data_IF_924316159909
#
_entry.id   IF_924316159909
#
_cell.length_a   1.000
_cell.length_b   1.000
_cell.length_c   1.000
_cell.angle_alpha   90.00
_cell.angle_beta   90.00
_cell.angle_gamma   90.00
#
_symmetry.space_group_name_H-M   'P 1'
#
loop_
_entity.id
_entity.type
_entity.pdbx_description
1 polymer ?
#
# COMPACT_ATOMS: atom_id res chain seq x y z
N UNK A 1 -8.76 -14.29 -32.76
CA UNK A 1 -7.06 -14.35 -32.51
C UNK A 1 -6.72 -12.64 -32.98
N UNK A 2 -7.25 -12.05 -33.47
CA UNK A 2 -7.01 -10.45 -33.58
C UNK A 2 -7.18 -9.74 -32.50
N UNK A 3 -8.76 -10.02 -31.70
CA UNK A 3 -8.45 -9.59 -29.88
C UNK A 3 -7.61 -9.61 -29.53
N UNK A 4 -6.73 -10.92 -29.41
CA UNK A 4 -5.83 -11.20 -28.46
C UNK A 4 -4.28 -10.63 -28.74
N UNK A 5 -4.20 -10.60 -30.63
CA UNK A 5 -2.76 -9.71 -30.78
C UNK A 5 -2.70 -7.86 -30.46
N UNK A 6 -4.42 -7.77 -30.46
CA UNK A 6 -4.24 -6.25 -30.41
C UNK A 6 -4.50 -5.99 -28.89
N UNK A 7 -5.07 -7.00 -27.99
CA UNK A 7 -4.99 -6.74 -26.73
C UNK A 7 -3.45 -7.16 -25.52
N UNK A 8 -2.40 -7.95 -26.24
CA UNK A 8 -1.34 -8.38 -25.83
C UNK A 8 0.01 -6.99 -26.39
N UNK A 9 -0.72 -6.43 -27.40
CA UNK A 9 0.26 -5.38 -28.06
C UNK A 9 -0.04 -3.82 -27.28
N UNK A 10 -1.31 -3.89 -26.74
CA UNK A 10 -1.81 -2.87 -25.54
C UNK A 10 -0.90 -3.09 -24.18
N UNK A 11 -1.34 -4.45 -24.11
CA UNK A 11 -0.22 -4.66 -22.74
C UNK A 11 0.85 -4.53 -22.64
N UNK A 12 1.50 -4.80 -23.94
CA UNK A 12 2.84 -4.52 -24.01
C UNK A 12 3.09 -2.95 -23.53
N UNK A 13 2.64 -2.23 -24.32
CA UNK A 13 2.79 -0.78 -24.19
C UNK A 13 2.33 -0.11 -23.26
N UNK A 14 1.25 -0.81 -22.51
CA UNK A 14 1.20 -0.30 -21.39
C UNK A 14 2.41 -0.36 -20.19
N UNK A 15 2.73 -1.76 -20.09
CA UNK A 15 4.33 -2.59 -19.46
C UNK A 15 5.35 -1.38 -20.19
N UNK A 16 5.39 -1.39 -21.21
CA UNK A 16 6.32 -0.36 -21.73
C UNK A 16 6.48 1.44 -21.03
N UNK A 17 4.95 1.62 -21.18
CA UNK A 17 4.84 3.11 -20.50
C UNK A 17 5.78 3.20 -18.79
N UNK A 18 4.76 2.12 -18.48
CA UNK A 18 5.55 1.99 -16.79
C UNK A 18 6.91 1.79 -16.84
N UNK A 19 7.11 0.87 -17.12
CA UNK A 19 9.06 0.61 -17.52
C UNK A 19 9.74 1.93 -17.59
N UNK A 20 9.03 2.70 -18.35
CA UNK A 20 9.67 3.92 -18.71
C UNK A 20 9.57 5.07 -17.85
N UNK A 21 8.59 4.76 -16.61
CA UNK A 21 8.33 5.87 -15.43
C UNK A 21 7.26 6.96 -15.62
N UNK A 22 6.56 6.46 -17.12
CA UNK A 22 5.21 7.29 -16.88
C UNK A 22 4.53 6.82 -16.03
N UNK A 23 3.32 7.99 -15.85
CA UNK A 23 2.51 7.83 -14.92
C UNK A 23 1.13 6.28 -15.19
N UNK A 24 1.32 5.48 -13.97
CA UNK A 24 0.57 4.32 -14.60
C UNK A 24 -0.68 4.55 -14.85
N UNK A 25 -1.44 5.45 -13.70
CA UNK A 25 -2.52 5.99 -14.15
C UNK A 25 -3.19 6.25 -15.47
N UNK A 26 -2.04 6.89 -16.55
CA UNK A 26 -2.27 7.23 -17.55
C UNK A 26 -2.00 6.19 -18.75
N UNK A 27 -1.10 5.73 -18.10
CA UNK A 27 -1.05 4.40 -19.15
C UNK A 27 -2.00 3.44 -19.08
N UNK A 28 -2.28 3.32 -18.35
CA UNK A 28 -3.59 1.93 -17.76
C UNK A 28 -4.86 2.52 -18.43
N UNK A 29 -5.38 4.01 -18.21
CA UNK A 29 -6.61 4.38 -18.57
C UNK A 29 -6.50 4.61 -19.99
N UNK A 30 -4.91 4.92 -21.14
CA UNK A 30 -5.17 5.18 -22.32
C UNK A 30 -5.16 3.51 -22.95
N UNK A 31 -4.62 2.73 -22.29
CA UNK A 31 -4.64 1.24 -22.47
C UNK A 31 -6.05 0.17 -22.83
N UNK A 32 -6.80 1.32 -21.56
CA UNK A 32 -8.01 0.99 -21.59
C UNK A 32 -9.19 1.33 -22.27
N UNK A 33 -8.99 2.72 -23.01
CA UNK A 33 -9.45 3.44 -23.65
C UNK A 33 -9.37 3.00 -25.13
N UNK A 34 -8.03 2.59 -25.68
CA UNK A 34 -7.86 1.99 -26.46
C UNK A 34 -8.09 0.69 -27.11
N UNK A 35 -8.11 -0.32 -26.20
CA UNK A 35 -8.98 -1.64 -26.18
C UNK A 35 -10.61 -1.24 -26.18
N UNK A 36 -11.65 -0.26 -25.72
CA UNK A 36 -12.74 -0.24 -25.69
C UNK A 36 -12.71 -0.05 -27.35
N UNK A 37 -11.98 1.11 -26.99
CA UNK A 37 -12.03 1.79 -28.86
C UNK A 37 -11.81 0.59 -30.21
N UNK A 38 -11.28 -0.45 -29.92
CA UNK A 38 -10.41 -1.21 -30.75
C UNK A 38 -12.00 -2.59 -30.49
N UNK A 39 -12.74 -2.64 -29.52
CA UNK A 39 -14.03 -3.68 -29.45
C UNK A 39 -14.78 -2.67 -30.10
N UNK A 40 -15.29 -1.25 -30.31
CA UNK A 40 -16.56 -0.75 -30.73
C UNK A 40 -15.84 -0.83 -32.84
N UNK A 41 -14.57 -1.16 -32.67
CA UNK A 41 -14.23 -0.81 -33.79
C UNK A 41 -14.71 -2.49 -34.56
N UNK A 42 -14.42 -3.80 -33.61
CA UNK A 42 -14.65 -4.99 -33.78
C UNK A 42 -16.49 -5.79 -34.16
N UNK A 43 -17.25 -3.98 -33.49
CA UNK A 43 -18.52 -4.79 -33.42
C UNK A 43 -19.30 -5.16 -31.70
N UNK A 44 -18.22 -5.24 -30.86
CA UNK A 44 -18.43 -6.25 -29.74
C UNK A 44 -19.23 -5.03 -28.81
N UNK A 45 -20.34 -5.24 -28.03
CA UNK A 45 -21.34 -4.31 -27.69
C UNK A 45 -20.21 -4.28 -26.45
N UNK A 46 -19.98 -2.77 -25.84
CA UNK A 46 -19.34 -2.37 -24.46
C UNK A 46 -19.82 -2.20 -23.41
N UNK A 47 -21.15 -1.73 -23.31
CA UNK A 47 -22.04 -1.33 -22.50
C UNK A 47 -23.63 -1.96 -23.08
N UNK A 48 -24.16 -2.91 -21.59
CA UNK A 48 -25.58 -3.58 -21.57
C UNK A 48 -26.47 -2.78 -22.41
N UNK A 49 -27.17 -3.18 -23.06
CA UNK A 49 -28.33 -2.47 -23.91
C UNK A 49 -29.13 -1.43 -22.96
N UNK A 50 -29.16 -1.42 -21.76
CA UNK A 50 -29.76 -0.14 -20.63
C UNK A 50 -29.06 0.71 -20.43
N UNK A 51 -27.62 1.11 -20.67
CA UNK A 51 -26.99 1.28 -20.34
C UNK A 51 -25.90 2.39 -21.82
N UNK A 52 -26.31 1.58 -22.72
CA UNK A 52 -25.76 2.38 -24.37
C UNK A 52 -26.11 3.75 -24.55
N UNK A 53 -25.26 4.65 -25.05
CA UNK A 53 -25.62 5.13 -25.54
C UNK A 53 -26.48 5.61 -27.03
N UNK A 54 -27.07 4.48 -27.45
CA UNK A 54 -27.09 4.61 -28.80
C UNK A 54 -26.48 4.84 -29.89
N UNK A 55 -24.97 4.97 -29.49
CA UNK A 55 -24.06 5.39 -30.37
C UNK A 55 -22.56 4.53 -29.95
N UNK A 56 -21.99 3.03 -30.49
CA UNK A 56 -21.09 2.58 -30.09
C UNK A 56 -19.79 3.35 -30.29
N UNK A 57 -19.98 4.84 -30.73
CA UNK A 57 -18.32 5.23 -30.84
C UNK A 57 -18.39 6.56 -29.25
N UNK A 58 -19.18 6.70 -28.49
CA UNK A 58 -19.79 7.22 -27.21
C UNK A 58 -19.63 6.24 -26.15
N UNK A 59 -20.14 5.05 -26.31
CA UNK A 59 -19.64 4.07 -25.48
C UNK A 59 -18.79 3.95 -25.05
N UNK A 60 -17.27 3.97 -24.97
CA UNK A 60 -16.29 3.82 -24.68
C UNK A 60 -16.06 4.93 -23.63
N UNK A 61 -16.18 5.99 -24.05
CA UNK A 61 -16.59 8.10 -22.82
C UNK A 61 -17.93 7.25 -21.74
N UNK A 62 -18.68 7.05 -22.21
CA UNK A 62 -19.87 6.13 -20.94
C UNK A 62 -19.47 5.08 -20.27
N UNK A 63 -18.50 4.66 -20.36
CA UNK A 63 -18.05 3.23 -19.77
C UNK A 63 -16.89 3.89 -18.70
N UNK A 64 -16.03 5.09 -18.98
CA UNK A 64 -15.23 6.35 -18.59
C UNK A 64 -16.21 6.83 -17.19
N UNK A 65 -17.31 7.39 -17.52
CA UNK A 65 -18.36 7.56 -16.17
C UNK A 65 -18.62 6.72 -15.02
N UNK A 66 -19.19 5.62 -15.87
CA UNK A 66 -19.82 4.49 -15.40
C UNK A 66 -18.39 3.62 -14.20
N UNK A 67 -17.65 3.54 -14.85
CA UNK A 67 -15.96 3.14 -13.91
C UNK A 67 -15.48 4.04 -13.17
N UNK A 68 -15.67 5.45 -13.08
CA UNK A 68 -15.65 6.28 -12.13
C UNK A 68 -16.32 6.51 -10.80
N UNK A 69 -18.60 6.39 -11.52
CA UNK A 69 -18.99 5.81 -10.36
C UNK A 69 -19.06 5.28 -9.83
N UNK A 70 -19.03 3.52 -10.51
CA UNK A 70 -18.87 2.04 -9.29
C UNK A 70 -17.34 2.07 -8.83
N UNK A 71 -16.48 2.68 -9.01
CA UNK A 71 -15.15 3.14 -8.07
C UNK A 71 -15.35 3.88 -7.29
N UNK A 72 -15.79 5.25 -7.50
CA UNK A 72 -15.97 6.55 -6.40
C UNK A 72 -16.72 6.11 -5.63
N UNK A 73 -18.04 4.73 -5.22
CA UNK A 73 -18.98 4.61 -4.54
C UNK A 73 -18.88 3.94 -2.63
N UNK A 74 -18.14 2.77 -2.57
CA UNK A 74 -17.90 2.26 -1.39
C UNK A 74 -16.23 2.56 -1.48
N UNK A 75 -15.57 1.94 -2.06
CA UNK A 75 -13.81 1.22 -2.31
C UNK A 75 -13.20 2.79 -2.41
N UNK A 76 -13.29 3.84 -3.43
CA UNK A 76 -13.09 4.92 -3.44
C UNK A 76 -13.53 5.95 -2.34
N UNK A 77 -14.53 5.97 -1.88
CA UNK A 77 -14.82 6.92 -0.41
C UNK A 77 -14.50 6.39 0.80
N UNK A 78 -13.77 4.88 1.02
CA UNK A 78 -13.40 4.11 1.97
C UNK A 78 -11.89 5.10 1.89
N UNK A 79 -11.00 5.04 0.65
CA UNK A 79 -9.42 5.43 0.66
C UNK A 79 -9.58 6.74 0.81
N UNK A 80 -10.21 7.90 0.38
CA UNK A 80 -10.63 8.94 0.41
C UNK A 80 -10.46 9.68 1.89
N UNK A 81 -11.88 8.97 2.39
CA UNK A 81 -11.89 9.36 3.75
C UNK A 81 -10.83 8.91 4.67
N UNK A 82 -10.05 7.95 4.64
CA UNK A 82 -8.31 7.06 5.40
C UNK A 82 -7.61 7.95 4.97
N UNK A 83 -7.45 8.67 4.04
CA UNK A 83 -6.53 9.62 3.50
C UNK A 83 -6.37 10.82 4.31
N UNK A 84 -7.78 11.35 3.83
CA UNK A 84 -8.35 12.54 4.64
C UNK A 84 -8.08 12.58 6.29
N UNK A 85 -8.41 11.25 6.58
CA UNK A 85 -8.24 11.58 8.59
C UNK A 85 -6.31 11.50 8.65
N UNK A 86 -5.63 10.76 7.91
CA UNK A 86 -4.42 10.54 8.41
C UNK A 86 -3.25 11.90 8.15
N UNK A 87 -4.08 12.62 6.95
CA UNK A 87 -3.41 14.23 6.82
C UNK A 87 -4.22 15.28 8.37
N UNK A 88 -5.13 14.81 8.42
CA UNK A 88 -5.78 15.58 9.24
C UNK A 88 -4.90 15.31 10.91
N UNK A 89 -4.65 14.41 11.09
CA UNK A 89 -3.86 13.79 12.67
C UNK A 89 -2.15 14.20 12.40
N UNK A 90 -1.73 14.11 11.00
CA UNK A 90 -0.17 14.39 10.34
C UNK A 90 -0.71 16.13 10.84
N UNK A 91 -1.64 16.94 10.58
CA UNK A 91 -1.45 18.32 10.70
C UNK A 91 -1.85 19.01 12.35
N UNK A 92 -2.39 17.71 13.01
CA UNK A 92 -2.48 18.28 14.31
C UNK A 92 -0.91 17.82 15.28
N UNK A 93 -0.38 17.26 14.53
CA UNK A 93 0.55 16.79 15.18
C UNK A 93 0.69 15.59 15.87
N UNK A 94 -0.49 14.42 15.59
CA UNK A 94 -0.91 13.15 16.69
C UNK A 94 -0.01 12.21 15.95
N UNK A 95 0.31 11.96 15.08
CA UNK A 95 1.14 11.20 14.18
C UNK A 95 2.54 11.15 14.73
N UNK A 96 3.31 12.15 15.16
CA UNK A 96 4.72 12.42 15.87
C UNK A 96 4.63 12.33 17.01
N UNK A 97 3.44 12.69 18.17
CA UNK A 97 3.00 12.06 19.31
C UNK A 97 3.67 10.91 19.43
N UNK A 98 2.10 10.19 18.55
CA UNK A 98 2.67 8.42 18.70
C UNK A 98 3.94 8.37 18.55
N UNK A 99 4.62 8.71 17.20
CA UNK A 99 6.02 8.10 16.97
C UNK A 99 7.34 8.40 18.09
N UNK A 100 6.71 9.71 18.79
CA UNK A 100 7.85 9.94 19.92
C UNK A 100 7.39 9.02 20.93
N UNK A 101 6.11 8.94 21.27
CA UNK A 101 6.14 7.55 22.77
C UNK A 101 6.28 6.63 21.99
N UNK A 102 6.13 5.92 21.21
CA UNK A 102 6.84 4.45 21.06
C UNK A 102 8.22 4.53 20.60
N UNK A 103 8.73 5.28 20.23
CA UNK A 103 10.07 5.67 20.39
C UNK A 103 10.68 5.77 21.52
N UNK A 104 10.30 6.52 22.34
CA UNK A 104 10.93 6.80 23.75
C UNK A 104 11.75 5.78 24.18
N UNK A 105 11.42 4.13 24.67
CA UNK A 105 12.04 3.22 24.97
C UNK A 105 12.74 2.85 24.80
N UNK A 106 13.10 2.92 23.76
CA UNK A 106 13.80 2.56 22.84
C UNK A 106 15.70 2.75 23.39
N UNK A 107 15.52 4.05 24.23
CA UNK A 107 16.97 5.09 24.59
C UNK A 107 17.21 3.68 25.84
N UNK A 108 16.55 2.92 26.63
CA UNK A 108 16.98 2.27 27.06
C UNK A 108 18.02 1.22 27.00
N UNK A 109 17.74 0.52 25.28
CA UNK A 109 18.49 -0.29 25.59
C UNK A 109 19.59 -0.42 24.88
N UNK A 110 20.34 -0.95 25.40
CA UNK A 110 22.40 -0.96 24.86
C UNK A 110 22.75 -1.64 23.72
N UNK A 111 21.89 -2.55 23.57
CA UNK A 111 22.83 -3.36 22.51
C UNK A 111 22.20 -2.76 20.77
N UNK A 112 22.87 -2.70 20.37
CA UNK A 112 22.83 -2.39 19.18
C UNK A 112 22.32 -2.76 17.67
N UNK A 113 22.82 -4.41 17.80
CA UNK A 113 22.14 -5.10 17.00
C UNK A 113 21.12 -5.91 17.56
N UNK A 114 20.54 -5.48 18.59
CA UNK A 114 19.23 -6.15 19.15
C UNK A 114 18.28 -5.28 18.82
N UNK A 115 18.71 -3.75 18.67
CA UNK A 115 17.64 -2.82 18.33
C UNK A 115 17.02 -2.70 17.11
N UNK A 116 18.32 -2.77 16.58
CA UNK A 116 17.97 -2.82 14.67
C UNK A 116 16.48 -3.84 14.65
N UNK A 117 16.12 -4.65 14.78
CA UNK A 117 14.75 -5.70 14.69
C UNK A 117 13.67 -5.10 15.06
N UNK A 118 13.85 -4.53 16.24
CA UNK A 118 13.05 -4.09 17.42
C UNK A 118 12.39 -2.72 16.72
N UNK A 119 13.02 -2.01 16.37
CA UNK A 119 13.20 -1.14 15.54
C UNK A 119 12.20 -1.36 14.11
N UNK A 120 12.50 -2.33 13.49
CA UNK A 120 12.00 -2.49 12.44
C UNK A 120 10.33 -3.18 12.34
N UNK A 121 10.44 -3.67 13.65
CA UNK A 121 9.05 -4.12 14.22
C UNK A 121 8.06 -2.81 14.23
N UNK A 122 8.80 -2.18 15.36
CA UNK A 122 7.87 -0.86 15.55
C UNK A 122 7.82 0.13 14.57
N UNK A 123 8.61 0.36 13.74
CA UNK A 123 8.11 1.15 12.38
C UNK A 123 7.11 0.81 11.65
N UNK A 124 7.13 -0.59 11.52
CA UNK A 124 5.57 -1.70 10.82
C UNK A 124 4.59 -1.44 11.47
N UNK A 125 4.60 -1.20 12.78
CA UNK A 125 3.06 -0.97 13.59
C UNK A 125 3.04 0.69 13.38
N UNK A 126 4.14 1.41 13.46
CA UNK A 126 4.03 2.77 13.21
C UNK A 126 2.91 3.01 11.51
N UNK A 127 3.19 2.08 10.59
CA UNK A 127 2.54 2.36 9.37
C UNK A 127 1.21 1.86 9.62
N UNK A 128 0.58 1.33 10.74
CA UNK A 128 -0.80 1.41 10.85
C UNK A 128 -1.26 2.49 10.91
N UNK A 129 -0.24 3.54 11.48
CA UNK A 129 -0.64 4.92 11.89
C UNK A 129 -0.89 5.88 10.55
N UNK A 130 0.23 6.14 10.48
CA UNK A 130 1.07 6.44 8.52
C UNK A 130 0.99 5.73 7.61
N UNK A 131 -0.71 5.38 6.85
CA UNK A 131 -0.54 4.58 5.82
C UNK A 131 0.43 5.47 4.61
N UNK A 132 1.25 5.64 4.77
CA UNK A 132 2.25 6.22 3.82
C UNK A 132 3.38 6.16 3.84
N UNK A 133 4.18 5.05 3.33
CA UNK A 133 5.62 4.50 3.34
C UNK A 133 6.82 5.84 3.01
N UNK A 134 6.40 6.90 2.34
CA UNK A 134 6.78 8.02 2.13
C UNK A 134 7.10 8.92 2.94
N UNK A 135 5.20 9.36 3.59
CA UNK A 135 5.20 10.37 5.02
C UNK A 135 6.20 9.62 6.00
N UNK A 136 5.35 8.10 6.31
CA UNK A 136 6.25 7.51 7.48
C UNK A 136 7.67 7.54 7.31
N UNK A 137 8.47 7.53 6.10
CA UNK A 137 10.36 7.39 6.32
C UNK A 137 10.32 9.13 6.21
N UNK A 138 9.93 10.09 6.02
CA UNK A 138 10.58 11.35 6.34
C UNK A 138 10.16 11.84 8.09
N UNK A 139 8.79 11.31 8.35
CA UNK A 139 8.30 11.36 9.79
C UNK A 139 9.48 10.48 10.68
N UNK A 140 10.13 9.43 10.56
CA UNK A 140 11.03 8.54 10.80
C UNK A 140 12.58 9.19 10.82
N UNK A 141 12.88 9.78 9.52
CA UNK A 141 14.17 10.46 9.38
C UNK A 141 14.38 11.37 10.19
N UNK A 142 13.23 11.82 10.41
CA UNK A 142 13.24 13.14 11.49
C UNK A 142 13.42 13.05 13.09
N UNK A 143 12.22 11.77 13.25
CA UNK A 143 12.71 11.77 14.71
C UNK A 143 13.61 10.09 14.96
N UNK A 144 13.51 9.24 14.56
CA UNK A 144 14.12 8.34 14.49
C UNK A 144 15.36 8.34 14.82
N UNK A 145 15.78 8.52 13.67
CA UNK A 145 17.29 8.48 13.16
C UNK A 145 18.09 9.26 13.70
N UNK A 146 17.89 10.42 14.47
CA UNK A 146 18.93 11.08 15.31
C UNK A 146 18.96 10.36 16.30
N UNK A 147 18.08 9.42 16.94
CA UNK A 147 17.93 8.49 18.14
C UNK A 147 18.95 7.13 17.72
N UNK A 148 19.18 6.60 16.65
CA UNK A 148 19.69 5.63 16.33
C UNK A 148 21.08 6.14 16.12
N UNK A 149 21.37 7.20 15.51
CA UNK A 149 22.82 7.14 15.28
C UNK A 149 23.45 7.83 16.76
N UNK A 150 22.94 8.68 17.76
CA UNK A 150 23.60 8.17 19.12
C UNK A 150 23.31 7.24 20.09
N UNK A 151 23.04 6.65 19.79
CA UNK A 151 23.34 4.87 20.39
C UNK A 151 24.26 4.19 19.15
N UNK A 152 24.67 4.72 18.77
CA UNK A 152 26.07 4.03 17.81
C UNK A 152 25.50 2.50 16.97
N UNK A 153 24.19 3.05 16.39
CA UNK A 153 23.72 2.20 15.44
C UNK A 153 24.49 2.39 13.95
N UNK A 154 24.57 1.80 12.66
CA UNK A 154 25.71 2.49 11.55
C UNK A 154 24.41 3.51 11.06
N UNK A 155 24.75 4.08 10.34
CA UNK A 155 23.90 4.90 9.48
C UNK A 155 22.75 4.78 8.71
N UNK A 156 23.73 4.02 7.86
CA UNK A 156 23.21 2.97 6.71
C UNK A 156 22.37 1.88 7.60
N UNK A 157 22.85 1.20 8.65
CA UNK A 157 21.79 0.33 8.93
C UNK A 157 20.37 0.97 9.56
N UNK A 158 20.76 1.98 10.57
CA UNK A 158 19.52 2.80 10.77
C UNK A 158 18.54 3.27 9.58
N UNK A 159 19.32 3.73 8.49
CA UNK A 159 17.87 4.40 7.17
C UNK A 159 17.60 3.20 6.46
N UNK A 160 18.07 1.87 6.51
CA UNK A 160 18.33 0.60 5.69
C UNK A 160 16.43 0.15 6.74
N UNK A 161 16.29 0.15 8.25
CA UNK A 161 15.28 0.13 8.80
C UNK A 161 14.49 0.61 8.56
N UNK A 162 14.73 2.15 8.97
CA UNK A 162 13.93 3.24 7.88
C UNK A 162 12.62 2.32 7.01
N UNK A 163 13.89 2.64 5.99
CA UNK A 163 13.24 2.59 4.12
C UNK A 163 12.78 1.14 4.55
N UNK A 164 12.60 0.50 5.64
CA UNK A 164 12.02 -1.24 4.98
C UNK A 164 11.08 -0.99 6.63
N UNK A 165 10.43 0.23 6.74
CA UNK A 165 9.08 0.21 7.56
C UNK A 165 7.89 0.71 6.45
N UNK A 166 7.04 0.17 6.74
CA UNK A 166 5.80 0.47 6.17
C UNK A 166 5.71 -0.80 4.50
N UNK A 167 5.64 -1.69 5.58
CA UNK A 167 5.98 -3.37 4.60
C UNK A 167 4.66 -3.89 4.37
N UNK A 168 3.96 -5.15 5.41
CA UNK A 168 3.07 -5.52 5.46
C UNK A 168 2.29 -5.93 6.30
N UNK A 169 2.37 -5.03 7.45
CA UNK A 169 1.24 -4.62 8.21
C UNK A 169 0.28 -5.31 8.25
N UNK A 170 -0.84 -6.21 8.95
CA UNK A 170 -1.90 -6.56 8.61
C UNK A 170 -2.50 -5.47 9.16
N UNK A 171 -3.75 -4.58 8.51
CA UNK A 171 -4.24 -3.73 9.15
C UNK A 171 -5.61 -3.41 8.02
N UNK A 172 -6.93 -3.39 8.66
CA UNK A 172 -8.17 -2.73 7.98
C UNK A 172 -8.12 -1.44 7.29
N UNK A 173 -7.30 -0.63 7.89
CA UNK A 173 -7.22 0.62 7.03
C UNK A 173 -6.08 1.01 6.00
N UNK A 174 -5.79 -0.08 5.38
CA UNK A 174 -5.28 -0.01 4.49
C UNK A 174 -5.73 -0.01 3.09
N UNK A 175 -5.48 0.72 2.15
CA UNK A 175 -6.17 1.42 0.53
C UNK A 175 -5.87 0.01 0.14
N UNK A 176 -5.10 -0.81 -0.32
CA UNK A 176 -4.97 -1.91 -0.71
C UNK A 176 -6.05 -3.30 -0.36
N UNK A 177 -5.81 -3.50 1.51
CA UNK A 177 -6.50 -4.63 1.81
C UNK A 177 -7.86 -4.17 1.69
N UNK A 178 -8.36 -2.87 2.05
CA UNK A 178 -9.79 -2.24 1.63
C UNK A 178 -10.47 -2.87 -0.04
N UNK A 179 -9.67 -2.83 -0.75
CA UNK A 179 -9.62 -2.82 -2.28
C UNK A 179 -9.81 -4.12 -2.30
N UNK A 180 -8.94 -5.21 -2.03
CA UNK A 180 -8.89 -6.69 -1.92
C UNK A 180 -10.11 -7.36 -1.70
N UNK A 181 -9.97 -7.05 -0.33
CA UNK A 181 -11.54 -7.68 0.27
C UNK A 181 -12.67 -7.39 -0.16
N UNK A 182 -12.87 -6.08 -0.83
CA UNK A 182 -14.34 -5.60 -1.37
C UNK A 182 -14.22 -6.84 -2.67
N UNK A 183 -13.13 -7.18 -3.29
CA UNK A 183 -13.42 -7.04 -4.71
C UNK A 183 -13.55 -8.97 -4.67
N UNK A 184 -13.28 -9.48 -3.71
CA UNK A 184 -13.71 -10.57 -3.19
C UNK A 184 -14.81 -10.96 -1.99
N UNK A 185 -15.68 -9.95 -2.55
CA UNK A 185 -17.17 -9.87 -1.12
C UNK A 185 -16.45 -9.84 -0.28
N UNK A 186 -15.38 -9.85 0.39
CA UNK A 186 -14.69 -10.32 2.29
C UNK A 186 -15.25 -9.07 3.19
N UNK A 187 -15.41 -9.69 4.04
CA UNK A 187 -15.27 -8.77 5.40
C UNK A 187 -13.99 -8.39 5.50
N UNK A 188 -13.86 -6.89 5.63
CA UNK A 188 -12.74 -6.70 5.56
C UNK A 188 -11.52 -7.19 6.89
N UNK A 189 -11.99 -7.66 7.94
CA UNK A 189 -11.55 -8.47 8.60
C UNK A 189 -11.41 -9.43 8.58
N UNK A 190 -11.79 -10.55 8.12
CA UNK A 190 -12.00 -11.72 7.31
C UNK A 190 -10.72 -11.83 6.73
N UNK A 191 -10.46 -10.63 5.55
CA UNK A 191 -9.49 -10.35 4.82
C UNK A 191 -8.10 -10.29 5.47
N UNK A 192 -8.16 -9.23 6.27
CA UNK A 192 -6.65 -8.95 7.57
C UNK A 192 -6.53 -10.05 8.58
N UNK A 193 -7.55 -10.99 8.79
CA UNK A 193 -7.00 -11.96 9.73
C UNK A 193 -6.10 -12.75 8.60
N UNK A 194 -6.57 -13.47 7.51
CA UNK A 194 -5.63 -14.27 6.63
C UNK A 194 -4.44 -13.62 6.16
N UNK A 195 -4.49 -12.45 5.98
CA UNK A 195 -3.30 -11.24 6.01
C UNK A 195 -2.20 -11.34 7.18
N UNK A 196 -3.06 -11.61 8.04
CA UNK A 196 -1.88 -11.59 9.51
C UNK A 196 -1.32 -12.79 9.60
N UNK A 197 -1.94 -14.36 9.22
CA UNK A 197 -2.00 -15.97 9.45
C UNK A 197 0.06 -15.78 8.37
N UNK A 198 0.24 -15.09 7.75
CA UNK A 198 1.08 -14.64 6.71
C UNK A 198 1.86 -13.32 6.87
N UNK A 199 1.57 -12.43 7.29
CA UNK A 199 2.16 -11.61 7.02
C UNK A 199 3.05 -11.00 8.81
N UNK A 200 2.40 -11.80 9.80
CA UNK A 200 3.18 -11.81 10.99
C UNK A 200 4.15 -12.85 10.92
N UNK A 201 4.77 -13.66 10.99
CA UNK A 201 5.71 -15.30 10.71
C UNK A 201 6.68 -14.11 9.73
N UNK A 202 5.97 -13.53 8.36
CA UNK A 202 6.94 -12.86 7.48
C UNK A 202 8.15 -11.38 8.24
N UNK A 203 7.31 -10.95 8.99
CA UNK A 203 7.57 -10.03 9.59
C UNK A 203 8.95 -10.35 11.05
N UNK A 204 8.78 -11.21 11.15
CA UNK A 204 9.99 -12.11 12.15
C UNK A 204 10.53 -12.18 11.69
N UNK A 205 10.43 -13.38 10.43
CA UNK A 205 11.84 -13.54 9.36
C UNK A 205 12.70 -12.24 8.77
N UNK A 206 11.88 -11.75 8.47
CA UNK A 206 12.52 -10.06 8.51
C UNK A 206 13.20 -9.35 9.36
N UNK A 207 13.05 -9.72 10.16
CA UNK A 207 13.62 -8.81 11.67
C UNK A 207 14.81 -9.54 11.81
N UNK A 208 14.99 -11.13 11.76
CA UNK A 208 15.86 -12.05 12.26
C UNK A 208 16.76 -11.73 11.27
N UNK A 209 16.12 -11.66 9.79
CA UNK A 209 17.24 -11.19 8.67
C UNK A 209 17.82 -10.23 9.08
N UNK A 210 17.36 -8.55 9.26
CA UNK A 210 17.90 -7.20 9.66
C UNK A 210 18.94 -7.64 10.77
N UNK A 211 18.79 -8.58 12.14
CA UNK A 211 19.72 -8.44 12.70
C UNK A 211 20.95 -9.05 11.99
N UNK A 212 20.85 -10.23 11.30
CA UNK A 212 22.39 -10.76 10.86
C UNK A 212 22.87 -10.00 10.04
N UNK A 213 22.14 -9.58 8.93
CA UNK A 213 22.81 -8.95 7.41
C UNK A 213 23.45 -7.23 7.92
N UNK A 214 22.40 -6.90 9.23
CA UNK A 214 23.18 -5.49 8.94
C UNK A 214 24.43 -5.51 9.62
N UNK A 215 24.65 -6.43 11.27
CA UNK A 215 25.95 -7.35 11.60
C UNK A 215 27.09 -7.33 10.67
N UNK A 216 26.20 -8.40 9.64
CA UNK A 216 27.69 -8.88 8.80
C UNK A 216 27.83 -7.27 7.54
N UNK A 217 27.20 -6.65 7.15
CA UNK A 217 27.37 -5.53 6.48
C UNK A 217 28.46 -4.31 7.41
N UNK A 218 28.12 -4.34 8.30
CA UNK A 218 29.15 -3.54 9.49
C UNK A 218 30.34 -3.63 9.73
N UNK A 219 30.57 -5.00 9.77
CA UNK A 219 32.04 -5.95 10.11
C UNK A 219 32.67 -5.81 8.99
N UNK A 220 32.20 -5.78 7.86
CA UNK A 220 32.43 -6.14 5.97
C UNK A 220 32.80 -4.37 5.61
N UNK A 221 32.21 -3.23 6.28
CA UNK A 221 32.34 -2.14 5.50
C UNK A 221 33.35 -1.08 6.33
N UNK A 222 33.79 -1.29 7.37
CA UNK A 222 34.08 -0.72 8.43
C UNK A 222 33.36 0.75 8.91
N UNK A 223 32.98 0.55 10.09
CA UNK A 223 32.21 2.05 10.78
C UNK A 223 32.27 3.04 10.06
N UNK A 224 32.39 3.46 8.68
CA UNK A 224 33.27 4.91 8.22
C UNK A 224 31.86 4.84 6.95
N UNK A 225 30.86 5.48 7.35
CA UNK A 225 30.15 6.22 6.44
C UNK A 225 30.11 7.95 6.61
N UNK A 226 30.70 8.70 6.29
CA UNK A 226 31.08 10.09 6.64
C UNK A 226 29.31 10.71 6.28
N UNK A 227 28.30 10.52 7.31
CA UNK A 227 27.11 11.23 7.49
C UNK A 227 27.57 12.64 7.22
N UNK A 228 26.79 13.69 6.36
CA UNK A 228 26.23 14.63 6.53
C UNK A 228 25.43 15.21 7.34
N UNK A 229 25.97 15.17 8.40
CA UNK A 229 24.67 15.76 10.13
C UNK A 229 24.49 16.63 10.08
N UNK A 230 24.45 17.85 8.91
CA UNK A 230 23.75 19.17 8.78
C UNK A 230 22.53 18.95 7.74
N UNK A 231 22.06 18.03 7.87
CA UNK A 231 20.92 17.50 7.30
C UNK A 231 19.60 17.03 8.34
N UNK A 232 20.59 16.51 9.16
CA UNK A 232 19.33 15.79 10.50
C UNK A 232 18.86 17.06 10.80
N UNK A 233 17.54 16.69 10.73
CA UNK A 233 16.49 17.94 11.57
C UNK A 233 16.68 17.56 12.73
N UNK A 234 16.42 19.06 13.82
CA UNK A 234 16.27 18.92 15.13
C UNK A 234 15.11 18.25 15.30
N UNK A 235 15.00 17.14 16.40
CA UNK A 235 13.94 16.84 17.26
C UNK A 235 13.08 17.91 17.67
N UNK A 236 11.47 17.87 16.94
CA UNK A 236 10.41 18.64 17.39
C UNK A 236 10.15 18.62 18.82
N UNK A 237 10.52 19.76 19.22
CA UNK A 237 10.14 19.83 21.03
C UNK A 237 8.95 20.37 21.15
N UNK A 238 8.26 20.72 20.55
CA UNK A 238 6.94 21.03 20.58
C UNK A 238 5.51 20.74 20.55
N UNK A 239 5.65 19.21 20.91
CA UNK A 239 4.81 18.23 20.95
C UNK A 239 3.79 18.60 21.44
N UNK A 240 2.36 17.98 20.82
CA UNK A 240 0.97 17.72 21.50
C UNK A 240 1.16 17.10 22.68
N UNK A 241 -0.18 17.01 23.82
CA UNK A 241 -0.30 16.69 25.01
C UNK A 241 -0.11 14.82 24.48
N UNK A 242 0.22 14.37 25.47
CA UNK A 242 0.70 12.68 25.28
C UNK A 242 -0.63 11.93 24.63
N UNK A 243 -1.84 12.36 25.39
CA UNK A 243 -2.94 11.70 24.53
C UNK A 243 -3.88 11.67 23.37
N UNK A 244 -2.72 12.71 22.56
CA UNK A 244 -2.58 12.24 21.22
C UNK A 244 -2.42 11.72 20.36
N UNK A 245 -1.48 10.97 21.08
CA UNK A 245 -1.30 8.76 20.20
C UNK A 245 -2.52 8.00 19.95
N UNK A 246 -3.54 8.63 20.97
CA UNK A 246 -4.64 7.75 20.53
C UNK A 246 -5.12 7.90 19.41
N UNK A 247 -5.41 9.29 19.06
CA UNK A 247 -6.27 9.48 17.92
C UNK A 247 -6.36 8.64 16.54
N UNK A 248 -4.82 8.97 15.90
CA UNK A 248 -4.50 8.11 14.80
C UNK A 248 -5.35 7.01 14.74
N UNK A 249 -5.05 6.15 15.77
CA UNK A 249 -5.34 4.78 15.93
C UNK A 249 -6.54 4.29 16.24
N UNK A 250 -7.46 5.69 16.57
CA UNK A 250 -9.02 4.82 16.61
C UNK A 250 -10.01 4.55 15.76
N UNK A 251 -9.56 4.73 14.55
CA UNK A 251 -10.55 4.05 13.74
C UNK A 251 -10.21 2.85 13.93
N UNK A 252 -8.82 2.14 14.34
CA UNK A 252 -8.54 0.66 14.30
C UNK A 252 -9.25 0.45 15.51
N UNK A 253 -9.53 1.09 16.71
CA UNK A 253 -9.61 0.64 17.97
C UNK A 253 -11.42 0.31 18.01
N UNK A 254 -12.30 1.32 16.61
CA UNK A 254 -13.53 1.26 16.86
C UNK A 254 -13.79 0.22 16.07
N UNK A 255 -13.25 -0.08 14.73
CA UNK A 255 -13.14 -1.26 14.13
C UNK A 255 -13.01 -2.70 15.20
N UNK A 256 -12.57 -2.67 15.71
CA UNK A 256 -12.04 -3.82 16.52
C UNK A 256 -12.95 -3.90 17.54
N UNK A 257 -13.68 -3.15 18.50
CA UNK A 257 -14.94 -2.89 19.42
C UNK A 257 -15.71 -3.30 18.49
N UNK A 258 -16.71 -2.62 17.59
CA UNK A 258 -17.83 -2.99 16.63
C UNK A 258 -17.51 -4.08 16.18
N UNK A 259 -16.52 -4.77 15.91
CA UNK A 259 -16.42 -6.11 15.62
C UNK A 259 -16.52 -7.38 16.79
N UNK A 260 -15.75 -7.17 17.52
CA UNK A 260 -15.99 -8.17 18.67
C UNK A 260 -17.13 -7.69 19.79
N UNK A 261 -17.35 -6.82 19.98
CA UNK A 261 -18.19 -6.38 21.27
C UNK A 261 -20.11 -6.61 20.77
N UNK A 262 -20.19 -6.14 19.20
CA UNK A 262 -21.59 -6.21 18.83
C UNK A 262 -21.64 -6.93 17.83
N UNK A 263 -20.82 -8.72 18.06
CA UNK A 263 -21.03 -9.81 16.82
C UNK A 263 -22.73 -9.97 17.02
N UNK A 264 -23.09 -9.80 18.13
CA UNK A 264 -24.61 -10.08 18.11
C UNK A 264 -25.89 -9.38 17.46
N UNK A 265 -25.13 -8.28 17.16
CA UNK A 265 -26.52 -7.15 16.63
C UNK A 265 -25.46 -6.82 15.04
N UNK A 266 -26.60 -7.24 14.31
CA UNK A 266 -26.31 -6.85 12.87
C UNK A 266 -25.83 -6.00 12.48
N UNK A 267 -25.11 -5.23 12.60
CA UNK A 267 -24.52 -3.58 12.47
C UNK A 267 -23.40 -3.33 11.33
N UNK A 268 -24.21 -2.50 10.13
CA UNK A 268 -23.54 -2.68 8.84
C UNK A 268 -22.63 -1.22 9.31
N UNK A 269 -21.93 -1.18 9.95
CA UNK A 269 -21.35 0.39 10.00
C UNK A 269 -19.98 -0.03 9.17
N UNK A 270 -20.29 0.65 8.08
CA UNK A 270 -18.89 0.70 7.17
C UNK A 270 -17.46 1.48 7.83
N UNK A 271 -16.25 1.91 7.03
CA UNK A 271 -15.10 2.01 7.79
C UNK A 271 -15.41 3.54 7.21
N UNK A 272 -16.02 4.13 6.42
CA UNK A 272 -16.42 5.46 6.25
C UNK A 272 -16.68 5.82 7.40
N UNK A 273 -17.74 5.29 8.11
CA UNK A 273 -18.65 6.09 9.36
C UNK A 273 -17.89 5.60 10.48
N UNK A 274 -16.38 5.11 10.45
CA UNK A 274 -15.80 4.53 11.52
C UNK A 274 -14.83 5.67 11.88
N UNK A 275 -14.75 6.20 10.34
CA UNK A 275 -13.86 6.78 9.99
C UNK A 275 -14.22 8.46 10.29
N UNK A 276 -15.23 8.87 9.90
CA UNK A 276 -15.97 9.48 10.37
C UNK A 276 -16.12 10.25 11.57
N UNK A 277 -16.69 9.13 12.51
CA UNK A 277 -16.48 9.12 13.47
C UNK A 277 -15.57 9.14 14.90
N UNK A 278 -14.20 8.85 14.09
CA UNK A 278 -12.88 9.12 14.35
C UNK A 278 -12.48 10.68 14.59
N UNK A 279 -12.99 11.17 13.02
CA UNK A 279 -12.63 12.39 12.54
C UNK A 279 -13.71 12.98 13.91
N UNK A 280 -14.64 13.41 13.59
CA UNK A 280 -15.44 14.24 15.04
C UNK A 280 -15.19 14.06 16.17
N UNK A 281 -14.83 12.95 16.84
CA UNK A 281 -14.00 12.96 18.07
C UNK A 281 -12.39 13.28 18.46
N UNK A 282 -11.61 13.84 16.82
CA UNK A 282 -10.36 14.08 16.97
C UNK A 282 -11.01 15.95 17.28
N UNK A 283 -11.77 16.34 16.27
CA UNK A 283 -12.01 18.14 15.77
C UNK A 283 -12.45 18.26 17.81
N UNK A 284 -13.37 17.49 18.29
CA UNK A 284 -13.87 17.94 19.63
C UNK A 284 -12.78 17.74 20.79
N UNK A 285 -11.35 16.63 20.55
CA UNK A 285 -10.31 16.91 21.45
C UNK A 285 -9.57 18.62 20.90
N UNK A 286 -9.60 18.87 19.67
CA UNK A 286 -8.89 20.08 19.09
C UNK A 286 -9.28 21.35 19.52
N UNK A 287 -10.34 21.24 19.34
CA UNK A 287 -11.63 22.66 20.26
C UNK A 287 -11.25 22.49 21.44
N UNK A 288 -11.82 21.63 22.30
CA UNK A 288 -11.06 21.68 23.78
C UNK A 288 -9.90 22.18 24.14
N UNK A 289 -8.88 21.80 23.11
CA UNK A 289 -7.49 22.22 23.69
C UNK A 289 -7.08 23.65 23.20
N UNK A 290 -7.51 24.07 22.25
CA UNK A 290 -7.51 25.12 21.45
C UNK A 290 -8.16 26.38 21.58
N UNK A 291 -9.47 26.18 21.44
CA UNK A 291 -10.46 26.88 22.19
C UNK A 291 -10.75 27.94 20.84
N UNK A 292 -10.41 27.34 19.91
CA UNK A 292 -10.46 28.61 18.68
C UNK A 292 -10.70 28.21 17.40
N UNK A 293 -12.06 28.44 17.71
CA UNK A 293 -13.45 27.55 16.64
C UNK A 293 -12.64 27.96 15.02
N UNK A 294 -12.27 29.18 15.09
CA UNK A 294 -11.86 29.85 12.95
C UNK A 294 -10.85 28.98 12.69
N UNK A 295 -9.89 29.28 13.84
CA UNK A 295 -8.49 27.60 13.48
C UNK A 295 -8.96 26.50 12.96
N UNK A 296 -9.63 25.89 13.86
CA UNK A 296 -10.38 24.84 13.56
C UNK A 296 -11.23 24.63 12.34
N UNK A 297 -11.97 25.30 12.04
CA UNK A 297 -12.65 25.11 10.86
C UNK A 297 -11.46 25.43 9.26
N UNK A 298 -10.83 26.21 9.74
CA UNK A 298 -9.78 25.82 8.73
C UNK A 298 -9.05 24.45 8.59
N UNK A 299 -8.38 24.10 9.95
CA UNK A 299 -7.57 22.83 9.83
C UNK A 299 -8.34 21.78 9.48
N UNK A 300 -9.62 21.88 9.70
CA UNK A 300 -10.50 20.73 9.12
C UNK A 300 -10.44 20.90 7.37
N UNK A 301 -9.75 21.67 6.53
CA UNK A 301 -9.94 21.81 5.07
C UNK A 301 -8.50 20.73 4.64
N UNK A 302 -8.08 21.01 6.08
CA UNK A 302 -6.73 19.50 5.69
C UNK A 302 -7.23 17.92 5.32
N UNK A 303 -8.22 17.49 6.04
CA UNK A 303 -9.28 16.78 6.04
C UNK A 303 -9.50 16.39 4.30
N UNK A 304 -10.15 17.25 3.95
CA UNK A 304 -10.67 17.25 2.68
C UNK A 304 -9.58 17.26 1.56
N UNK A 305 -8.39 18.95 1.75
CA UNK A 305 -7.30 18.12 0.77
C UNK A 305 -6.49 16.58 0.84
N UNK A 306 -6.59 15.39 2.13
CA UNK A 306 -6.22 14.23 1.94
C UNK A 306 -7.26 13.36 1.55
N UNK A 307 -8.40 13.56 1.11
CA UNK A 307 -9.53 12.82 0.54
C UNK A 307 -8.75 13.39 -0.92
N UNK A 308 -8.58 14.59 -1.23
CA UNK A 308 -8.56 15.03 -2.96
C UNK A 308 -7.35 13.98 -3.07
N UNK A 309 -6.40 14.12 -2.33
CA UNK A 309 -4.81 13.24 -2.54
C UNK A 309 -5.06 11.84 -2.70
N UNK A 310 -5.90 10.88 -1.73
CA UNK A 310 -6.08 9.72 -2.09
C UNK A 310 -6.87 9.42 -3.27
N UNK A 311 -7.76 10.42 -3.65
CA UNK A 311 -8.30 10.48 -5.09
C UNK A 311 -7.21 10.70 -6.32
N UNK A 312 -6.68 11.14 -6.24
CA UNK A 312 -5.43 11.34 -6.87
C UNK A 312 -4.34 10.04 -6.88
N UNK A 313 -4.14 9.76 -6.28
CA UNK A 313 -2.94 8.91 -6.20
C UNK A 313 -3.61 7.01 -5.98
N UNK A 314 -4.68 7.03 -5.89
CA UNK A 314 -5.01 5.40 -5.47
C UNK A 314 -6.32 5.50 -6.63
N UNK A 315 -7.25 5.71 -5.77
CA UNK A 315 -8.52 6.09 -6.98
C UNK A 315 -8.68 6.62 -7.91
N UNK A 316 -7.70 6.74 -8.70
CA UNK A 316 -7.49 7.27 -10.23
C UNK A 316 -6.71 6.15 -10.77
N UNK A 317 -6.14 5.67 -9.95
CA UNK A 317 -5.38 4.00 -10.56
C UNK A 317 -6.33 3.07 -10.81
N UNK A 318 -6.84 2.94 -10.01
CA UNK A 318 -8.00 1.50 -9.59
C UNK A 318 -9.04 1.80 -10.70
N UNK A 319 -9.37 3.10 -11.11
CA UNK A 319 -10.31 3.60 -12.04
C UNK A 319 -9.85 2.76 -13.76
N UNK A 320 -8.52 3.58 -13.65
CA UNK A 320 -7.87 3.34 -15.40
C UNK A 320 -7.39 1.70 -15.09
N UNK A 321 -7.16 1.57 -14.52
CA UNK A 321 -6.65 -0.16 -14.28
C UNK A 321 -8.51 -1.39 -14.46
N UNK A 322 -9.38 -0.70 -13.84
CA UNK A 322 -10.53 -1.26 -14.26
C UNK A 322 -10.95 -1.14 -15.53
N UNK A 323 -11.26 0.11 -16.34
CA UNK A 323 -10.77 0.27 -17.35
C UNK A 323 -10.45 -0.64 -18.41
N UNK A 324 -9.35 -1.02 -18.11
CA UNK A 324 -7.85 -1.74 -18.85
C UNK A 324 -8.28 -3.11 -18.91
N UNK A 325 -8.92 -3.33 -17.78
CA UNK A 325 -9.62 -4.71 -17.03
C UNK A 325 -11.02 -5.51 -18.40
N UNK A 326 -11.60 -3.64 -18.13
CA UNK A 326 -13.18 -3.62 -19.18
C UNK A 326 -12.87 -4.28 -20.29
N UNK A 327 -11.47 -3.40 -20.79
CA UNK A 327 -11.32 -3.35 -22.03
C UNK A 327 -10.83 -4.66 -22.93
N UNK A 328 -10.04 -5.55 -22.11
CA UNK A 328 -9.62 -7.34 -22.34
C UNK A 328 -10.81 -8.01 -21.71
N UNK A 329 -12.19 -7.52 -20.74
CA UNK A 329 -13.15 -8.32 -20.83
C UNK A 329 -14.01 -7.91 -22.17
N UNK A 330 -14.27 -7.10 -22.40
CA UNK A 330 -15.28 -7.32 -23.85
C UNK A 330 -14.27 -7.61 -25.46
N UNK A 331 -12.95 -7.84 -25.31
CA UNK A 331 -12.39 -8.47 -26.24
C UNK A 331 -12.28 -9.96 -26.05
N UNK A 332 -12.49 -10.72 -24.75
CA UNK A 332 -12.98 -11.90 -24.85
C UNK A 332 -11.21 -12.82 -24.18
N UNK A 333 -10.66 -11.65 -23.66
CA UNK A 333 -8.86 -12.18 -23.12
C UNK A 333 -9.45 -13.00 -21.69
N UNK A 334 -10.18 -12.01 -20.92
CA UNK A 334 -10.14 -12.67 -19.42
C UNK A 334 -10.67 -14.19 -19.81
N UNK A 335 -11.66 -14.58 -20.43
CA UNK A 335 -12.25 -15.49 -20.96
C UNK A 335 -11.33 -16.82 -21.18
N UNK A 336 -10.24 -16.05 -22.30
CA UNK A 336 -9.34 -16.77 -22.50
C UNK A 336 -8.19 -17.46 -21.84
N UNK A 337 -7.90 -16.29 -20.90
CA UNK A 337 -7.61 -16.64 -19.58
C UNK A 337 -7.63 -17.67 -18.94
N UNK A 338 -9.14 -17.40 -18.46
CA UNK A 338 -9.86 -18.00 -17.32
C UNK A 338 -9.56 -19.28 -18.09
N UNK A 339 -10.32 -19.88 -18.94
CA UNK A 339 -10.21 -21.24 -19.24
C UNK A 339 -9.11 -21.89 -19.48
N UNK A 340 -7.87 -21.20 -20.32
CA UNK A 340 -6.32 -21.66 -20.31
C UNK A 340 -5.67 -22.41 -18.74
N UNK A 341 -6.55 -22.08 -17.92
CA UNK A 341 -5.92 -22.75 -16.23
C UNK A 341 -7.03 -23.58 -15.81
N UNK A 342 -7.97 -23.39 -16.46
CA UNK A 342 -9.11 -24.61 -16.32
C UNK A 342 -8.76 -25.86 -16.54
N UNK A 343 -8.54 -26.76 -15.38
CA UNK A 343 -8.64 -28.16 -15.34
C UNK A 343 -6.70 -28.55 -15.27
N UNK A 344 -5.74 -27.71 -14.83
CA UNK A 344 -4.15 -27.63 -14.84
C UNK A 344 -4.22 -27.88 -12.77
N UNK A 345 -3.99 -29.01 -12.82
CA UNK A 345 -3.61 -29.21 -11.11
C UNK A 345 -2.54 -28.47 -10.84
N UNK A 346 -2.43 -27.20 -9.89
CA UNK A 346 -1.20 -26.45 -9.28
C UNK A 346 -1.42 -25.53 -9.89
N UNK A 347 -2.78 -24.58 -10.71
CA UNK A 347 -2.68 -23.77 -11.76
C UNK A 347 -2.81 -22.59 -10.33
N UNK A 348 -3.55 -22.53 -9.47
CA UNK A 348 -3.78 -21.29 -9.10
C UNK A 348 -2.10 -21.33 -7.87
N UNK A 349 -1.40 -21.97 -7.59
CA UNK A 349 0.28 -21.54 -7.16
C UNK A 349 0.74 -21.03 -8.32
N UNK A 350 0.61 -21.58 -9.04
CA UNK A 350 1.51 -20.97 -10.67
C UNK A 350 0.94 -19.58 -11.06
N UNK A 351 -0.39 -19.48 -10.93
CA UNK A 351 -0.73 -18.21 -11.02
C UNK A 351 -0.40 -17.01 -9.99
N UNK A 352 -0.32 -17.92 -8.67
CA UNK A 352 0.32 -16.82 -7.53
C UNK A 352 1.91 -16.37 -7.94
N UNK A 353 2.69 -17.28 -8.37
CA UNK A 353 3.52 -17.02 -8.32
C UNK A 353 4.49 -16.42 -9.63
N UNK A 354 3.55 -16.18 -10.69
CA UNK A 354 3.58 -15.22 -11.67
C UNK A 354 2.72 -14.31 -11.90
N UNK A 355 1.85 -13.80 -10.90
CA UNK A 355 1.41 -12.50 -11.04
C UNK A 355 2.10 -11.56 -10.01
N UNK A 356 2.84 -12.48 -8.84
CA UNK A 356 3.83 -12.09 -7.80
C UNK A 356 5.69 -11.76 -7.97
N UNK A 357 5.73 -13.16 -9.19
CA UNK A 357 6.50 -12.54 -9.82
C UNK A 357 6.89 -11.23 -10.85
N UNK A 358 5.73 -10.82 -11.60
CA UNK A 358 5.19 -9.87 -12.45
C UNK A 358 5.06 -8.61 -11.67
N UNK A 359 4.81 -8.54 -10.68
CA UNK A 359 5.03 -7.66 -9.47
C UNK A 359 6.10 -6.83 -9.09
N UNK A 360 6.96 -8.01 -8.59
CA UNK A 360 8.24 -7.95 -7.70
C UNK A 360 9.23 -7.51 -9.45
N UNK A 361 9.47 -7.67 -10.67
CA UNK A 361 9.70 -7.05 -11.45
C UNK A 361 9.39 -5.84 -11.44
N UNK A 362 8.30 -5.60 -11.82
CA UNK A 362 7.89 -3.95 -11.90
C UNK A 362 7.66 -3.25 -11.24
N UNK A 363 7.57 -3.81 -9.73
CA UNK A 363 8.02 -2.89 -8.37
C UNK A 363 9.20 -2.64 -8.25
N UNK A 364 9.90 -3.72 -8.90
CA UNK A 364 11.15 -3.02 -8.76
C UNK A 364 12.11 -2.05 -9.89
N UNK A 365 11.67 -2.00 -11.12
CA UNK A 365 11.95 -0.78 -12.18
C UNK A 365 11.01 0.16 -11.74
N UNK A 366 9.79 -0.14 -10.99
CA UNK A 366 9.12 1.62 -11.47
C UNK A 366 8.87 1.77 -9.95
N UNK A 367 9.70 1.63 -8.82
CA UNK A 367 9.29 1.73 -7.70
C UNK A 367 8.12 1.65 -7.26
N UNK A 368 6.86 1.64 -8.03
CA UNK A 368 5.69 1.54 -7.09
C UNK A 368 4.59 -0.17 -7.78
N UNK A 369 5.23 -0.92 -6.18
CA UNK A 369 4.77 -2.00 -6.50
C UNK A 369 3.19 -2.14 -6.62
N UNK A 370 2.51 -1.49 -5.75
CA UNK A 370 0.76 -1.97 -5.51
C UNK A 370 0.18 -1.06 -7.15
N UNK A 371 1.40 -0.55 -8.02
CA UNK A 371 0.46 -0.13 -9.47
C UNK A 371 0.04 -1.33 -10.03
N UNK A 372 0.90 -2.51 -9.91
CA UNK A 372 0.45 -3.88 -10.62
C UNK A 372 -0.38 -4.60 -9.76
N UNK A 373 -0.75 -4.86 -8.73
CA UNK A 373 -1.99 -4.94 -7.68
C UNK A 373 -3.15 -4.24 -8.10
N UNK A 374 -3.09 -3.06 -8.27
CA UNK A 374 -4.08 -2.48 -8.61
C UNK A 374 -4.63 -2.43 -9.82
N UNK A 375 -3.73 -2.68 -10.53
CA UNK A 375 -4.02 -3.12 -12.30
C UNK A 375 -4.67 -4.06 -12.76
N UNK A 376 -4.50 -4.94 -11.74
CA UNK A 376 -5.26 -6.66 -11.99
C UNK A 376 -6.07 -7.30 -11.22
N UNK A 377 -6.07 -6.62 -9.95
CA UNK A 377 -6.73 -7.09 -8.73
C UNK A 377 -8.17 -7.68 -8.97
N UNK A 378 -8.86 -6.69 -10.03
CA UNK A 378 -10.44 -7.03 -10.02
C UNK A 378 -10.60 -8.09 -11.03
N UNK A 379 -9.52 -8.65 -11.85
CA UNK A 379 -9.45 -10.17 -12.59
C UNK A 379 -9.52 -11.14 -12.11
N UNK A 380 -8.63 -11.47 -10.53
CA UNK A 380 -8.34 -12.56 -9.84
C UNK A 380 -9.28 -13.08 -9.68
N UNK A 381 -10.40 -12.68 -8.88
CA UNK A 381 -11.43 -13.63 -8.75
C UNK A 381 -11.77 -14.57 -9.94
N UNK A 382 -12.15 -14.25 -11.24
CA UNK A 382 -12.38 -14.86 -12.53
C UNK A 382 -11.35 -16.06 -12.36
N UNK A 383 -10.09 -15.77 -12.35
CA UNK A 383 -8.66 -16.73 -12.77
C UNK A 383 -8.60 -17.58 -11.50
N UNK A 384 -9.22 -17.09 -9.79
CA UNK A 384 -9.35 -18.17 -8.64
C UNK A 384 -9.81 -19.15 -9.10
N UNK A 385 -11.45 -18.68 -9.30
CA UNK A 385 -12.21 -19.28 -9.45
C UNK A 385 -12.04 -21.10 -10.69
N UNK A 386 -11.30 -20.49 -11.40
CA UNK A 386 -10.92 -21.30 -12.78
C UNK A 386 -9.63 -22.22 -12.06
N UNK A 387 -8.78 -21.58 -11.73
CA UNK A 387 -7.47 -22.31 -11.32
C UNK A 387 -8.21 -23.16 -9.85
N UNK A 388 -9.65 -22.92 -9.29
CA UNK A 388 -10.31 -24.16 -8.85
C UNK A 388 -9.39 -23.75 -7.30
N UNK A 389 -9.38 -22.61 -6.83
CA UNK A 389 -8.64 -21.89 -5.74
C UNK A 389 -9.15 -20.33 -5.18
N UNK A 390 -9.16 -20.17 -3.35
CA UNK A 390 -9.70 -19.32 -3.04
C UNK A 390 -8.74 -18.09 -3.78
N UNK A 391 -9.74 -16.40 -3.65
CA UNK A 391 -9.16 -15.55 -4.52
C UNK A 391 -7.99 -14.93 -3.59
N UNK A 392 -7.68 -15.02 -2.33
CA UNK A 392 -6.71 -14.74 -1.65
C UNK A 392 -5.13 -15.14 -1.92
N UNK A 393 -5.30 -16.65 -1.89
CA UNK A 393 -4.44 -17.62 -2.22
C UNK A 393 -3.81 -16.42 -3.51
N UNK A 394 -4.21 -15.84 -4.20
CA UNK A 394 -3.77 -15.18 -5.57
C UNK A 394 -3.17 -13.92 -4.69
N UNK A 395 -3.83 -13.10 -4.37
CA UNK A 395 -4.02 -11.92 -4.22
C UNK A 395 -3.16 -11.25 -3.31
N UNK A 396 -2.60 -12.25 -2.12
CA UNK A 396 -2.22 -11.80 -1.06
C UNK A 396 -1.10 -11.77 -0.80
N UNK A 397 -0.05 -12.53 -1.69
CA UNK A 397 1.10 -12.66 -1.97
C UNK A 397 1.28 -11.56 -3.16
N UNK A 398 0.68 -11.00 -4.26
CA UNK A 398 1.01 -10.63 -4.75
C UNK A 398 1.15 -9.25 -3.93
N UNK A 399 0.43 -8.83 -3.33
CA UNK A 399 -0.19 -7.71 -2.50
C UNK A 399 1.02 -7.65 -1.64
N UNK A 400 1.61 -8.25 -0.90
CA UNK A 400 2.90 -8.44 -0.10
C UNK A 400 3.88 -7.95 -0.80
N UNK A 401 3.84 -8.58 -1.93
CA UNK A 401 5.34 -8.29 -2.64
C UNK A 401 5.45 -7.27 -2.97
N UNK A 402 4.08 -6.79 -3.77
CA UNK A 402 4.30 -5.29 -3.78
C UNK A 402 4.49 -4.30 -2.73
N UNK A 403 4.42 -4.51 -1.62
CA UNK A 403 4.66 -3.44 -0.90
C UNK A 403 6.09 -3.51 -0.37
N UNK A 404 6.28 -5.04 -0.15
CA UNK A 404 8.46 -5.46 0.05
C UNK A 404 9.15 -4.90 -1.23
N UNK A 405 8.52 -5.22 -2.39
CA UNK A 405 9.59 -4.62 -3.50
C UNK A 405 9.81 -3.18 -3.35
N UNK A 406 9.45 -2.32 -2.80
CA UNK A 406 9.49 -0.79 -2.71
C UNK A 406 10.57 -0.67 -1.96
N UNK A 407 11.01 -1.47 -0.95
CA UNK A 407 12.13 -1.63 -0.14
C UNK A 407 13.05 -1.31 -0.38
N UNK A 408 13.78 -2.22 -2.08
CA UNK A 408 14.63 -2.53 -2.44
C UNK A 408 14.98 -2.00 -4.06
N UNK A 409 13.69 -0.87 -4.63
CA UNK A 409 13.84 -0.40 -5.35
C UNK A 409 14.49 1.03 -5.50
N UNK A 410 15.26 1.41 -6.45
CA UNK A 410 16.20 2.21 -6.32
C UNK A 410 15.77 3.84 -6.74
N UNK A 411 14.24 4.16 -7.30
CA UNK A 411 13.64 4.82 -7.32
C UNK A 411 11.75 5.18 -6.70
N UNK A 412 12.25 4.19 -5.78
CA UNK A 412 11.13 4.44 -4.47
C UNK A 412 11.17 5.74 -3.90
N UNK A 413 9.89 6.16 -3.40
CA UNK A 413 9.62 7.19 -2.66
C UNK A 413 10.78 7.27 -1.35
N UNK A 414 10.57 6.41 -0.63
CA UNK A 414 10.86 5.74 0.88
C UNK A 414 12.59 5.77 0.52
N UNK A 415 13.48 5.43 -0.13
CA UNK A 415 14.14 5.15 0.01
C UNK A 415 15.03 6.16 -0.86
N UNK A 416 14.57 7.07 -2.03
CA UNK A 416 14.52 8.35 -2.58
C UNK A 416 14.60 9.11 -1.04
N UNK A 417 13.90 9.11 -0.36
CA UNK A 417 13.99 9.97 0.95
C UNK A 417 15.11 9.84 2.11
N UNK A 418 15.37 8.64 2.26
CA UNK A 418 16.17 8.34 3.03
C UNK A 418 18.07 8.47 2.52
N UNK A 419 17.30 8.09 1.09
CA UNK A 419 18.80 8.63 0.75
C UNK A 419 19.04 10.48 0.99
N UNK A 420 17.91 10.57 0.64
CA UNK A 420 18.36 12.41 0.10
C UNK A 420 18.75 12.88 1.56
N UNK A 421 17.88 12.28 2.60
CA UNK A 421 18.59 13.11 4.07
C UNK A 421 19.80 12.62 4.28
N UNK A 422 20.42 11.60 4.01
CA UNK A 422 21.46 11.05 4.56
C UNK A 422 22.61 11.26 3.65
N UNK A 423 22.71 11.81 2.92
CA UNK A 423 23.49 11.80 1.62
C UNK A 423 23.92 10.91 1.07
N UNK A 424 23.60 9.84 1.01
CA UNK A 424 23.82 8.32 0.26
C UNK A 424 23.35 7.89 -0.66
N UNK A 425 23.80 6.98 -1.78
CA UNK A 425 23.70 6.99 -2.72
C UNK A 425 22.23 5.24 -2.80
N UNK A 426 21.37 5.55 -3.62
CA UNK A 426 19.99 4.26 -3.06
C UNK A 426 20.99 3.07 -3.22
N UNK A 427 21.56 2.63 -4.33
CA UNK A 427 22.56 1.54 -4.04
C UNK A 427 22.97 1.31 -2.92
N UNK A 428 23.71 2.17 -2.31
CA UNK A 428 24.42 1.47 -1.16
C UNK A 428 23.33 1.46 -0.21
N UNK A 429 22.01 2.06 -0.10
CA UNK A 429 20.84 1.74 1.05
C UNK A 429 20.20 0.31 0.64
N UNK A 430 19.84 0.23 -0.73
CA UNK A 430 19.88 -1.19 -1.30
C UNK A 430 20.56 -2.51 -0.69
N UNK A 431 21.67 -2.38 -0.91
CA UNK A 431 22.78 -3.18 -0.57
C UNK A 431 22.04 -3.72 0.77
N UNK A 432 21.40 -3.04 1.98
CA UNK A 432 21.40 -3.02 3.33
C UNK A 432 19.86 -3.64 3.58
N UNK A 433 18.93 -3.22 2.34
CA UNK A 433 17.57 -3.57 2.65
C UNK A 433 17.53 -5.26 1.83
N UNK A 434 18.03 -5.39 1.00
CA UNK A 434 17.96 -6.45 -0.10
C UNK A 434 17.79 -7.78 0.53
N UNK A 435 18.55 -8.22 1.12
CA UNK A 435 18.44 -9.71 1.92
C UNK A 435 17.21 -9.77 2.85
N UNK A 436 16.93 -8.56 3.97
CA UNK A 436 15.44 -9.18 4.82
C UNK A 436 14.64 -8.90 3.75
N UNK A 437 14.37 -8.06 2.59
CA UNK A 437 13.40 -8.11 2.33
C UNK A 437 13.36 -9.27 0.98
N UNK A 438 13.64 -10.06 0.13
CA UNK A 438 14.03 -10.71 -0.08
C UNK A 438 13.60 -12.31 0.50
N UNK A 439 13.82 -12.19 1.89
CA UNK A 439 13.60 -13.28 2.88
C UNK A 439 12.29 -12.70 3.00
N UNK A 440 11.87 -11.83 3.72
CA UNK A 440 10.03 -11.19 3.40
C UNK A 440 9.32 -12.32 2.14
N UNK A 441 9.97 -11.79 1.01
CA UNK A 441 9.19 -12.08 -0.56
C UNK A 441 9.04 -13.34 -0.52
N UNK A 442 10.19 -14.62 -0.22
CA UNK A 442 10.45 -15.99 0.02
C UNK A 442 9.28 -16.22 1.08
N UNK A 443 9.26 -16.24 2.16
CA UNK A 443 8.51 -15.74 3.37
C UNK A 443 7.01 -15.78 2.81
N UNK A 444 6.60 -14.77 2.19
CA UNK A 444 4.99 -14.54 2.13
C UNK A 444 4.49 -15.57 1.06
N UNK A 445 5.32 -15.73 -0.26
CA UNK A 445 5.19 -16.65 -0.58
C UNK A 445 5.25 -18.25 -0.43
N UNK A 446 5.78 -18.66 0.28
CA UNK A 446 6.14 -19.97 1.09
C UNK A 446 4.74 -20.32 1.88
N UNK A 447 4.79 -19.04 2.97
CA UNK A 447 3.21 -19.44 3.68
C UNK A 447 2.44 -19.05 3.14
N UNK A 448 2.06 -18.19 1.96
CA UNK A 448 0.88 -18.52 1.84
C UNK A 448 0.49 -19.89 1.00
N UNK A 449 1.56 -20.66 0.28
CA UNK A 449 1.45 -22.09 -0.15
C UNK A 449 0.95 -23.07 0.82
N UNK A 450 1.26 -22.76 2.19
CA UNK A 450 1.05 -23.25 3.19
C UNK A 450 -0.21 -23.21 3.98
N UNK A 451 -0.67 -22.40 4.00
CA UNK A 451 -1.81 -21.49 5.29
C UNK A 451 -3.03 -21.25 4.40
N UNK A 452 -2.77 -21.07 2.96
CA UNK A 452 -4.46 -20.73 2.43
C UNK A 452 -4.32 -21.79 1.26
#
# INVERSE_FOLDING_TARGET
MLEVIISLVVVLAVVYLITKKYNATIALALGGIALLFAAAALGHPILSPEETTGIIWLDPFKKIELSFLSNLGNIGLTIMVLFGYSSYMNLIGANEVTVNIMTKPLGRIKSKYILIPIIFLLGNLLSLVVPSASSLAVLLMATLFPILTRIDVSPLAAGAVIATTATIMPTPLGADNVIAANTFGMNIMDYVIAHAKISIPALLLMAVAHYFWQKYLDKKDGTNAEIDKSKIAELNTNLPPAYYAILPILPLILVLVFNLALKGLNLNIGLVTITFISLIASIIVELIRKHEFTQITHDIQEFFKGMGNGLAMVVSLLVAANLLIEGLKVLGVVDMLTNSVTGIEGAGTLMMLAFSGVTFLIGLISGGGLSVFYATVDMLPGIAHAASVTGPMIALPMQMIANLVRSISPVAACIMIVCSTMGVTPMQLIKRTSVPVLVGCVACMVLAVVLL
#
